data_IF_412446201134
#
_entry.id   IF_412446201134
#
_cell.length_a   1.000
_cell.length_b   1.000
_cell.length_c   1.000
_cell.angle_alpha   90.00
_cell.angle_beta   90.00
_cell.angle_gamma   90.00
#
_symmetry.space_group_name_H-M   'P 1'
#
loop_
_entity.id
_entity.type
_entity.pdbx_description
1 polymer ?
#
# COMPACT_ATOMS: atom_id res chain seq x y z
N UNK A 1 -10.26 -8.85 -10.43
CA UNK A 1 -9.63 -7.38 -10.06
C UNK A 1 -9.31 -6.45 -10.46
N UNK A 2 -8.74 -4.87 -10.05
CA UNK A 2 -8.47 -3.95 -10.91
C UNK A 2 -7.09 -3.96 -10.89
N UNK A 3 -6.87 -3.19 -12.37
CA UNK A 3 -5.45 -2.88 -12.36
C UNK A 3 -5.04 -2.54 -11.23
N UNK A 4 -4.13 -2.34 -10.55
CA UNK A 4 -2.76 -1.26 -9.58
C UNK A 4 -1.83 -0.46 -10.02
N UNK A 5 -2.06 0.41 -9.12
CA UNK A 5 -0.65 1.18 -9.31
C UNK A 5 0.57 0.52 -8.56
N UNK A 6 1.89 0.96 -9.13
CA UNK A 6 3.05 1.19 -8.45
C UNK A 6 3.02 0.51 -7.41
N UNK A 7 2.34 1.88 -6.33
CA UNK A 7 2.34 1.22 -5.39
C UNK A 7 1.30 0.81 -4.58
N UNK A 8 0.17 0.66 -4.77
CA UNK A 8 -0.49 -0.81 -4.33
C UNK A 8 -0.42 -1.71 -4.90
N UNK A 9 0.99 -2.11 -5.41
CA UNK A 9 1.34 -3.89 -6.08
C UNK A 9 2.57 -3.54 -4.74
N UNK A 10 2.32 -2.65 -4.33
CA UNK A 10 4.10 -2.97 -3.04
C UNK A 10 3.29 -3.49 -1.90
N UNK A 11 1.99 -2.68 -1.37
CA UNK A 11 0.92 -2.83 -0.91
C UNK A 11 0.81 -4.03 -0.62
N UNK A 12 0.39 -4.49 -1.75
CA UNK A 12 -0.11 -6.00 -1.88
C UNK A 12 0.88 -6.97 -1.91
N UNK A 13 2.25 -6.98 -1.91
CA UNK A 13 3.68 -7.72 -1.97
C UNK A 13 3.55 -7.80 -0.41
N UNK A 14 3.34 -6.59 0.63
CA UNK A 14 3.45 -7.22 1.73
C UNK A 14 2.90 -8.08 2.33
N UNK A 15 0.76 -7.40 1.95
CA UNK A 15 0.01 -8.20 2.36
C UNK A 15 0.48 -9.74 2.76
N UNK A 16 0.68 -10.24 1.23
CA UNK A 16 1.11 -11.73 0.77
C UNK A 16 2.44 -12.41 1.35
N UNK A 17 3.24 -11.38 1.78
CA UNK A 17 4.08 -11.84 2.64
C UNK A 17 4.30 -12.56 4.47
N UNK A 18 3.22 -12.00 4.67
CA UNK A 18 2.58 -12.64 6.19
C UNK A 18 1.94 -11.82 6.61
N UNK A 19 0.99 -12.13 7.63
CA UNK A 19 0.38 -11.06 8.37
C UNK A 19 1.35 -9.86 8.97
N UNK A 20 0.32 -8.69 8.20
CA UNK A 20 0.45 -7.13 8.88
C UNK A 20 -0.23 -6.52 9.46
N UNK A 21 0.14 -6.00 9.96
CA UNK A 21 -0.47 -4.51 10.54
C UNK A 21 -0.62 -2.87 9.59
N UNK A 22 -1.55 -2.32 9.75
CA UNK A 22 -1.31 -1.27 8.38
C UNK A 22 -0.25 -0.53 8.97
N UNK A 23 0.55 -0.42 9.98
CA UNK A 23 1.69 0.57 10.13
C UNK A 23 3.23 0.00 9.26
N UNK A 24 3.01 -1.61 8.87
CA UNK A 24 3.81 -2.20 8.13
C UNK A 24 3.56 -2.30 6.82
N UNK A 25 2.90 -1.65 6.39
CA UNK A 25 1.97 -1.83 5.06
C UNK A 25 2.88 0.06 4.36
N UNK A 26 2.88 0.77 4.99
CA UNK A 26 3.88 1.55 4.31
C UNK A 26 5.71 1.45 4.60
N UNK A 27 6.24 1.87 3.08
CA UNK A 27 7.59 1.57 2.85
C UNK A 27 8.09 2.21 4.02
N UNK A 28 9.65 2.03 4.17
CA UNK A 28 10.70 2.31 5.13
C UNK A 28 10.98 3.62 4.47
N UNK A 29 10.69 4.12 3.22
CA UNK A 29 11.14 5.41 3.02
C UNK A 29 10.19 6.59 3.88
N UNK A 30 8.55 5.80 3.52
CA UNK A 30 7.82 6.79 4.15
C UNK A 30 7.70 6.92 5.76
N UNK A 31 8.11 6.12 6.62
CA UNK A 31 8.03 5.25 7.57
C UNK A 31 9.34 6.35 8.79
N UNK A 32 10.02 6.67 7.73
CA UNK A 32 11.79 7.35 7.65
C UNK A 32 11.13 9.19 7.56
N UNK A 33 10.37 9.50 6.75
CA UNK A 33 10.14 11.04 6.93
C UNK A 33 8.77 11.30 7.35
N UNK A 34 8.19 10.48 7.61
CA UNK A 34 6.58 10.75 8.41
C UNK A 34 6.38 10.35 9.98
N UNK A 35 5.83 10.96 10.64
CA UNK A 35 5.25 10.08 11.79
C UNK A 35 3.55 10.25 12.11
N UNK A 36 2.88 9.51 11.69
CA UNK A 36 1.41 10.18 11.76
C UNK A 36 1.05 9.40 12.92
N UNK A 37 0.87 10.46 13.85
CA UNK A 37 0.23 10.54 15.63
C UNK A 37 -1.44 10.49 15.49
N UNK A 38 -1.66 9.67 16.44
CA UNK A 38 -3.29 9.33 16.30
C UNK A 38 -3.93 9.46 17.71
N UNK A 39 -4.32 10.31 18.34
CA UNK A 39 -4.62 10.83 19.54
C UNK A 39 -6.67 10.91 19.51
N UNK A 40 -6.86 10.14 20.81
CA UNK A 40 -8.61 9.94 21.20
C UNK A 40 -8.77 11.36 21.92
N UNK A 41 -9.28 12.20 21.96
CA UNK A 41 -9.10 13.10 23.04
C UNK A 41 -10.91 12.59 23.96
N UNK A 42 -10.27 12.01 24.86
CA UNK A 42 -11.34 11.45 25.83
C UNK A 42 -12.46 12.51 25.96
N UNK A 43 -12.49 13.54 26.55
CA UNK A 43 -13.90 14.64 25.93
C UNK A 43 -14.79 14.59 25.69
N UNK A 44 -13.39 14.85 24.03
CA UNK A 44 -15.02 15.60 22.89
C UNK A 44 -15.05 13.98 22.37
N UNK A 45 -14.51 12.55 22.92
CA UNK A 45 -14.75 11.61 21.90
C UNK A 45 -14.49 11.39 20.59
N UNK A 46 -13.42 12.83 20.19
CA UNK A 46 -12.91 13.22 18.80
C UNK A 46 -11.47 12.63 18.74
N UNK A 47 -11.13 12.49 17.41
CA UNK A 47 -9.91 11.51 16.75
C UNK A 47 -9.39 12.84 16.23
N UNK A 48 -7.87 12.82 16.92
CA UNK A 48 -7.02 13.69 16.24
C UNK A 48 -5.86 12.94 15.30
N UNK A 49 -5.54 13.07 14.28
CA UNK A 49 -4.74 12.42 13.22
C UNK A 49 -3.77 13.53 13.02
N UNK A 50 -2.59 13.49 13.60
CA UNK A 50 -1.42 14.59 12.81
C UNK A 50 -0.59 13.89 12.19
N UNK A 51 0.24 14.49 11.08
CA UNK A 51 1.03 14.43 9.71
C UNK A 51 2.40 15.26 11.02
N UNK A 52 3.42 14.65 11.61
CA UNK A 52 4.37 15.42 11.66
C UNK A 52 5.70 15.20 10.72
N UNK A 53 6.69 15.82 10.55
CA UNK A 53 7.42 16.11 9.85
C UNK A 53 8.67 16.56 9.97
N UNK A 54 9.72 16.17 10.31
CA UNK A 54 11.06 16.56 10.56
C UNK A 54 11.75 17.65 9.90
N UNK A 55 11.77 19.17 10.84
CA UNK A 55 12.31 20.49 10.11
C UNK A 55 13.75 20.05 10.05
N UNK A 56 14.16 20.47 8.75
CA UNK A 56 15.63 20.55 7.96
C UNK A 56 15.30 22.10 7.88
N UNK A 57 16.40 22.85 8.57
CA UNK A 57 16.55 24.94 8.18
C UNK A 57 16.58 25.10 6.68
N UNK A 58 16.75 24.14 6.20
CA UNK A 58 17.49 24.39 4.90
C UNK A 58 16.12 24.65 3.81
N UNK A 59 14.86 24.20 4.49
CA UNK A 59 13.68 23.68 3.28
C UNK A 59 12.56 24.73 4.20
N UNK A 60 11.50 25.16 2.80
CA UNK A 60 10.97 26.25 2.76
C UNK A 60 9.36 25.73 3.06
N UNK A 61 8.54 26.57 3.90
CA UNK A 61 7.13 25.61 3.81
C UNK A 61 6.59 25.47 2.78
N UNK A 62 6.37 26.01 1.75
CA UNK A 62 6.23 24.91 0.61
C UNK A 62 6.19 23.55 0.63
N UNK A 63 7.58 23.37 0.31
CA UNK A 63 8.19 21.70 0.88
C UNK A 63 7.51 21.49 1.80
N UNK A 64 6.85 21.71 3.40
CA UNK A 64 6.38 20.68 4.12
C UNK A 64 4.84 20.46 3.65
N UNK A 65 4.05 21.73 2.92
CA UNK A 65 2.93 21.62 2.37
C UNK A 65 2.87 20.41 1.10
N UNK A 66 4.03 20.12 0.68
CA UNK A 66 4.08 19.23 -0.65
C UNK A 66 4.31 17.80 0.08
N UNK A 67 5.03 17.70 1.31
CA UNK A 67 5.14 16.68 2.31
C UNK A 67 4.24 16.23 2.61
N UNK A 68 3.74 16.98 3.01
CA UNK A 68 2.05 16.89 3.63
C UNK A 68 0.98 16.00 2.70
N UNK A 69 0.62 16.93 1.41
CA UNK A 69 0.19 16.20 0.72
C UNK A 69 0.46 14.94 0.40
N UNK A 70 1.51 14.64 0.03
CA UNK A 70 1.51 13.34 -0.38
C UNK A 70 2.26 12.19 1.03
N UNK A 71 1.68 12.80 1.61
CA UNK A 71 1.71 11.78 3.09
C UNK A 71 -0.05 11.39 3.17
N UNK A 72 -0.75 12.52 3.00
CA UNK A 72 -2.44 12.40 2.95
C UNK A 72 -2.41 11.31 1.99
N UNK A 73 -2.11 12.02 0.74
CA UNK A 73 -2.73 10.58 -0.64
C UNK A 73 -2.04 9.27 -0.49
N UNK A 74 -0.38 9.44 0.28
CA UNK A 74 -0.19 7.72 0.32
C UNK A 74 -1.05 6.68 1.37
N UNK A 75 -2.02 7.66 2.52
CA UNK A 75 -2.40 7.15 3.80
C UNK A 75 -3.73 6.90 3.06
N UNK A 76 -4.66 7.45 2.32
CA UNK A 76 -5.72 7.58 1.62
C UNK A 76 -5.82 6.04 0.27
N UNK A 77 -5.12 6.21 -0.31
CA UNK A 77 -4.36 5.29 -1.35
C UNK A 77 -4.52 3.83 -0.97
N UNK A 78 -3.73 3.66 0.16
CA UNK A 78 -3.67 2.43 0.85
C UNK A 78 -5.01 2.25 1.43
N UNK A 79 -5.69 2.77 1.83
CA UNK A 79 -7.26 3.15 2.82
C UNK A 79 -7.96 2.34 1.45
N UNK A 80 -8.14 3.22 0.48
CA UNK A 80 -8.93 2.94 -0.60
C UNK A 80 -8.75 1.67 -1.22
N UNK A 81 -7.51 1.22 -1.32
CA UNK A 81 -6.64 -0.31 -1.74
C UNK A 81 -7.30 -1.41 -0.43
N UNK A 82 -7.29 -1.32 0.85
CA UNK A 82 -7.33 -2.16 1.44
C UNK A 82 -9.04 -2.55 2.26
N UNK A 83 -9.99 -1.50 2.01
CA UNK A 83 -11.42 -1.34 1.58
C UNK A 83 -11.54 -1.96 0.13
N UNK A 84 -11.03 -2.15 -0.72
CA UNK A 84 -11.56 -2.95 -2.08
C UNK A 84 -10.95 -3.89 -1.86
N UNK A 85 -9.38 -4.29 -1.63
CA UNK A 85 -9.57 -5.90 -1.48
C UNK A 85 -10.34 -6.68 0.09
N UNK A 86 -10.74 -5.88 0.40
CA UNK A 86 -11.66 -6.80 1.67
C UNK A 86 -12.86 -7.10 1.13
N UNK A 87 -13.77 -5.69 0.32
CA UNK A 87 -14.99 -6.14 -0.38
C UNK A 87 -14.83 -7.27 -1.68
N UNK A 88 -13.71 -7.46 -1.91
CA UNK A 88 -13.55 -8.35 -3.20
C UNK A 88 -13.75 -9.62 -1.99
N UNK A 89 -13.14 -9.81 -1.03
CA UNK A 89 -12.51 -10.85 0.11
C UNK A 89 -11.42 -11.57 -0.54
N UNK A 90 -10.47 -10.61 -0.68
CA UNK A 90 -8.84 -10.85 -1.34
C UNK A 90 -8.11 -11.27 0.06
N UNK A 91 -8.93 -10.23 1.21
CA UNK A 91 -7.90 -9.95 1.99
C UNK A 91 -8.90 -10.20 3.47
N UNK A 92 -9.04 -10.77 4.37
CA UNK A 92 -9.10 -11.23 5.93
C UNK A 92 -8.86 -9.92 6.97
N UNK A 93 -9.73 -9.15 8.16
CA UNK A 93 -9.29 -8.36 8.89
C UNK A 93 -9.63 -9.00 10.62
N UNK A 94 -8.95 -8.76 11.51
CA UNK A 94 -9.26 -9.00 12.40
C UNK A 94 -8.71 -7.91 13.38
N UNK A 95 -9.64 -7.26 14.79
CA UNK A 95 -8.52 -6.83 15.62
C UNK A 95 -7.91 -7.82 16.77
N UNK A 96 -6.67 -7.55 17.14
CA UNK A 96 -6.18 -7.86 18.27
C UNK A 96 -6.88 -8.24 19.37
N UNK A 97 -6.77 -9.19 20.20
CA UNK A 97 -7.83 -8.96 21.58
C UNK A 97 -6.61 -8.18 22.44
N UNK A 98 -6.06 -7.79 22.32
CA UNK A 98 -5.16 -6.30 23.07
C UNK A 98 -5.97 -5.36 22.77
N UNK A 99 -6.71 -4.77 24.07
CA UNK A 99 -7.45 -3.84 23.31
C UNK A 99 -7.22 -2.35 23.04
N UNK A 100 -7.97 -1.41 22.20
CA UNK A 100 -7.70 -0.55 21.32
C UNK A 100 -6.71 0.44 21.48
N UNK A 101 -5.49 0.54 21.45
CA UNK A 101 -4.78 1.64 22.19
C UNK A 101 -5.35 2.88 21.94
N UNK A 102 -5.35 3.52 22.83
CA UNK A 102 -5.94 4.98 23.22
C UNK A 102 -5.34 6.15 22.22
N UNK A 103 -3.92 5.57 22.56
CA UNK A 103 -2.89 6.55 22.06
C UNK A 103 -2.04 5.63 21.21
N UNK A 104 -1.63 6.01 19.59
CA UNK A 104 -1.32 4.83 18.61
C UNK A 104 -0.29 5.66 17.72
N UNK A 105 0.78 5.86 16.86
CA UNK A 105 1.45 6.31 15.86
C UNK A 105 1.98 5.05 15.13
N UNK A 106 2.24 6.09 13.22
CA UNK A 106 2.70 5.18 12.84
C UNK A 106 3.95 6.05 12.49
N UNK A 107 5.28 5.08 12.29
CA UNK A 107 6.35 5.71 12.29
C UNK A 107 7.38 4.73 12.62
N UNK A 108 8.49 5.34 12.62
CA UNK A 108 10.16 4.27 13.43
C UNK A 108 9.62 4.93 14.60
N UNK A 109 9.35 4.09 15.33
CA UNK A 109 10.46 3.95 16.69
C UNK A 109 11.42 5.41 17.00
N UNK A 110 12.37 5.21 16.87
CA UNK A 110 13.69 6.34 16.32
C UNK A 110 13.23 7.37 16.54
N UNK A 111 12.36 7.84 14.89
CA UNK A 111 11.75 9.11 14.93
C UNK A 111 11.22 9.54 15.70
N UNK A 112 10.04 8.13 16.35
CA UNK A 112 9.09 9.01 17.26
C UNK A 112 9.58 9.52 18.34
N UNK A 113 11.16 8.90 19.37
CA UNK A 113 11.65 9.48 20.35
C UNK A 113 12.49 10.43 20.54
N UNK A 114 12.67 10.97 19.13
CA UNK A 114 13.45 11.91 18.55
C UNK A 114 12.00 13.33 18.60
N UNK A 115 10.69 13.02 18.28
CA UNK A 115 9.37 14.02 18.21
C UNK A 115 9.77 14.25 19.89
N UNK A 116 9.45 12.77 20.62
CA UNK A 116 9.04 13.11 22.20
C UNK A 116 10.03 14.02 22.66
N UNK A 117 11.08 13.56 22.69
CA UNK A 117 12.18 14.52 23.30
C UNK A 117 12.64 16.22 22.72
N UNK A 118 12.28 16.20 21.15
CA UNK A 118 12.28 17.53 21.06
C UNK A 118 11.24 18.06 19.80
N UNK A 119 9.88 17.64 20.29
CA UNK A 119 8.51 18.40 19.44
C UNK A 119 8.41 19.93 19.10
N UNK A 120 9.51 20.43 19.13
CA UNK A 120 9.64 22.02 18.43
C UNK A 120 10.40 21.91 17.16
N UNK A 121 11.36 20.59 16.40
CA UNK A 121 12.05 20.23 15.58
C UNK A 121 11.07 19.79 14.63
N UNK A 122 9.86 19.48 14.70
CA UNK A 122 8.68 18.96 13.94
C UNK A 122 7.23 19.95 13.45
N UNK A 123 7.10 20.25 12.18
CA UNK A 123 5.71 20.48 11.71
C UNK A 123 4.65 20.05 11.88
N UNK A 124 3.86 19.86 12.62
CA UNK A 124 2.88 19.66 12.75
C UNK A 124 1.50 19.40 11.52
N UNK A 125 1.15 18.85 10.74
CA UNK A 125 -0.31 18.86 9.94
C UNK A 125 -1.48 18.29 10.27
N UNK A 126 -2.39 18.57 10.63
CA UNK A 126 -3.87 17.83 11.11
C UNK A 126 -4.18 17.48 9.48
N UNK A 127 -4.42 16.11 9.85
CA UNK A 127 -5.26 15.35 8.33
C UNK A 127 -6.42 15.86 8.18
N UNK A 128 -6.71 16.79 7.23
CA UNK A 128 -7.94 17.28 6.38
C UNK A 128 -9.10 16.51 6.42
N UNK A 129 -9.35 15.31 6.33
CA UNK A 129 -10.49 14.61 5.59
C UNK A 129 -10.82 14.00 6.78
N UNK A 130 -11.89 14.26 7.99
CA UNK A 130 -12.36 13.64 9.13
C UNK A 130 -13.19 12.44 8.77
N UNK A 131 -13.45 12.43 7.57
CA UNK A 131 -14.57 10.71 6.91
C UNK A 131 -13.40 9.69 6.43
N UNK A 132 -12.10 10.18 6.55
CA UNK A 132 -11.11 9.09 6.87
C UNK A 132 -10.63 9.01 8.40
N UNK A 133 -10.99 9.87 9.41
CA UNK A 133 -10.59 9.54 10.54
C UNK A 133 -11.13 8.26 11.31
N UNK A 134 -12.16 7.83 10.98
CA UNK A 134 -12.76 6.87 11.49
C UNK A 134 -12.43 5.32 10.85
N UNK A 135 -11.89 5.39 9.47
CA UNK A 135 -11.58 4.45 8.68
C UNK A 135 -9.73 4.33 9.27
N UNK A 136 -9.21 4.97 9.50
CA UNK A 136 -7.55 5.25 9.93
C UNK A 136 -7.82 4.37 11.11
N UNK A 137 -8.58 4.90 12.20
CA UNK A 137 -8.99 4.67 13.41
C UNK A 137 -9.27 2.69 13.62
N UNK A 138 -9.96 2.26 12.58
CA UNK A 138 -10.25 1.11 12.57
C UNK A 138 -9.17 0.21 11.99
N UNK A 139 -8.63 0.85 11.17
CA UNK A 139 -7.19 0.21 10.57
C UNK A 139 -6.12 0.21 11.47
N UNK A 140 -5.24 0.90 12.64
CA UNK A 140 -4.47 1.48 13.38
C UNK A 140 -4.52 -0.30 13.83
N UNK A 141 -5.39 -0.77 14.76
CA UNK A 141 -5.41 -1.99 15.21
C UNK A 141 -5.96 -3.16 14.65
N UNK A 142 -5.59 -3.22 13.45
CA UNK A 142 -6.54 -4.18 13.07
C UNK A 142 -5.10 -5.23 12.04
N UNK A 143 -5.03 -6.45 12.05
CA UNK A 143 -4.30 -7.44 11.66
C UNK A 143 -4.85 -7.47 10.08
N UNK A 144 -4.42 -8.08 8.97
CA UNK A 144 -4.74 -8.49 7.69
C UNK A 144 -4.20 -9.94 7.56
N UNK A 145 -4.75 -10.13 7.00
CA UNK A 145 -4.35 -11.82 6.57
C UNK A 145 -4.90 -11.77 5.12
N UNK A 146 -3.78 -11.79 4.00
CA UNK A 146 -4.49 -12.49 2.68
C UNK A 146 -5.03 -13.72 2.13
N UNK A 147 -5.53 -13.67 1.37
CA UNK A 147 -6.45 -15.16 0.98
C UNK A 147 -5.30 -15.40 -0.15
N UNK A 148 -5.33 -16.87 -0.16
CA UNK A 148 -4.28 -17.78 -1.61
C UNK A 148 -5.05 -17.15 -2.48
N UNK A 149 -6.24 -16.74 -3.15
CA UNK A 149 -6.35 -15.80 -4.38
C UNK A 149 -5.91 -14.37 -4.39
N UNK A 150 -5.76 -13.37 -3.37
CA UNK A 150 -4.60 -12.44 -3.53
C UNK A 150 -2.93 -12.93 -3.67
N UNK A 151 -2.82 -13.82 -2.91
CA UNK A 151 -1.14 -14.94 -3.15
C UNK A 151 -1.23 -15.25 -4.65
N UNK A 152 -2.22 -16.16 -5.48
CA UNK A 152 -1.76 -16.30 -6.78
C UNK A 152 -2.27 -15.15 -7.79
N UNK A 153 -2.46 -14.54 -7.97
CA UNK A 153 -2.52 -13.23 -8.51
C UNK A 153 -1.02 -12.22 -8.12
N UNK A 154 -0.70 -12.40 -7.19
CA UNK A 154 0.77 -12.06 -6.87
C UNK A 154 1.82 -12.71 -7.69
N UNK A 155 1.76 -14.21 -7.67
CA UNK A 155 2.51 -15.10 -7.73
C UNK A 155 2.15 -15.46 -9.80
N UNK A 156 1.40 -14.29 -10.20
CA UNK A 156 0.71 -14.20 -11.69
C UNK A 156 1.25 -12.87 -12.51
N UNK A 157 2.05 -11.87 -11.64
CA UNK A 157 2.54 -10.61 -11.46
C UNK A 157 1.65 -9.51 -12.09
N UNK A 158 0.32 -9.80 -10.92
CA UNK A 158 -0.90 -9.14 -11.01
C UNK A 158 -1.40 -9.23 -12.79
N UNK A 159 -1.74 -9.90 -13.30
CA UNK A 159 -2.34 -10.39 -14.08
C UNK A 159 -3.77 -11.16 -13.37
N UNK A 160 -4.70 -11.27 -14.10
CA UNK A 160 -5.85 -12.29 -14.33
C UNK A 160 -6.12 -13.09 -14.31
N UNK A 161 -6.84 -14.36 -14.29
CA UNK A 161 -6.81 -15.60 -15.05
C UNK A 161 -7.13 -14.79 -16.87
N UNK A 162 -8.40 -14.58 -16.72
CA UNK A 162 -8.27 -14.01 -18.22
C UNK A 162 -7.35 -13.22 -19.01
N UNK A 163 -6.43 -12.52 -18.42
CA UNK A 163 -4.95 -11.87 -19.25
C UNK A 163 -3.93 -12.95 -19.49
N UNK A 164 -4.04 -13.94 -18.13
CA UNK A 164 -3.04 -15.11 -18.05
C UNK A 164 -3.01 -15.81 -19.68
N UNK A 165 -4.32 -16.31 -19.65
CA UNK A 165 -5.28 -16.97 -21.07
C UNK A 165 -4.55 -15.78 -22.32
N UNK A 166 -5.31 -15.18 -22.31
CA UNK A 166 -5.08 -14.23 -23.47
C UNK A 166 -3.39 -14.20 -23.66
N UNK A 167 -2.64 -13.81 -22.76
CA UNK A 167 -1.27 -13.94 -23.10
C UNK A 167 -0.53 -15.21 -23.81
N UNK A 168 -0.88 -16.29 -22.60
CA UNK A 168 -0.49 -17.91 -23.32
C UNK A 168 -1.66 -18.03 -25.07
N UNK A 169 -1.91 -17.59 -24.89
CA UNK A 169 -2.75 -17.78 -26.56
C UNK A 169 -1.94 -16.83 -27.51
N UNK A 170 -1.30 -15.65 -27.32
CA UNK A 170 -0.94 -14.76 -28.08
C UNK A 170 0.60 -15.57 -28.43
N UNK A 171 1.06 -16.23 -27.32
CA UNK A 171 2.16 -16.86 -27.00
C UNK A 171 2.19 -17.97 -28.24
N UNK A 172 1.06 -19.23 -28.25
CA UNK A 172 0.83 -20.33 -28.98
C UNK A 172 0.73 -19.91 -30.57
N UNK A 173 0.03 -18.72 -30.61
CA UNK A 173 -0.46 -18.45 -31.82
C UNK A 173 1.51 -17.66 -32.10
N UNK A 174 2.13 -16.91 -31.82
CA UNK A 174 3.36 -16.77 -32.39
C UNK A 174 4.55 -17.99 -32.36
N UNK A 175 4.13 -18.97 -31.90
CA UNK A 175 4.82 -20.26 -32.21
C UNK A 175 4.31 -20.88 -33.28
N UNK A 176 2.83 -20.88 -33.32
CA UNK A 176 2.46 -21.75 -34.86
C UNK A 176 2.83 -20.97 -36.25
N UNK A 177 2.94 -19.81 -36.30
CA UNK A 177 3.64 -18.71 -37.13
C UNK A 177 5.00 -18.92 -36.93
N UNK A 178 5.56 -19.08 -36.01
CA UNK A 178 7.27 -19.48 -36.59
C UNK A 178 7.01 -20.86 -37.28
N UNK A 179 6.51 -21.79 -36.26
CA UNK A 179 6.63 -22.96 -36.87
C UNK A 179 6.16 -23.25 -38.49
N UNK A 180 5.10 -22.23 -39.08
CA UNK A 180 4.50 -22.49 -40.50
C UNK A 180 5.51 -21.91 -41.35
N UNK A 181 6.36 -20.86 -40.57
CA UNK A 181 7.76 -20.09 -41.53
C UNK A 181 8.59 -21.35 -41.76
N UNK A 182 9.09 -21.81 -40.70
CA UNK A 182 9.87 -22.88 -40.71
C UNK A 182 9.33 -24.15 -41.58
N UNK A 183 8.41 -24.66 -41.45
CA UNK A 183 7.99 -25.54 -42.68
C UNK A 183 7.89 -25.19 -44.01
N UNK A 184 7.53 -23.98 -44.13
CA UNK A 184 7.53 -23.79 -45.37
C UNK A 184 8.52 -23.04 -45.71
N UNK A 185 9.75 -23.15 -45.12
CA UNK A 185 11.40 -22.80 -45.94
C UNK A 185 11.41 -23.93 -46.14
N UNK A 186 11.79 -25.08 -45.54
CA UNK A 186 11.88 -26.43 -45.40
C UNK A 186 10.91 -27.11 -46.58
N UNK A 187 10.64 -27.27 -47.26
CA UNK A 187 9.66 -27.16 -48.07
C UNK A 187 9.96 -26.91 -49.25
N UNK A 188 10.24 -25.51 -49.59
CA UNK A 188 10.97 -24.97 -50.49
C UNK A 188 12.41 -25.85 -50.38
N UNK A 189 13.45 -25.54 -49.37
CA UNK A 189 14.89 -26.47 -49.52
C UNK A 189 14.62 -27.57 -50.14
N UNK A 190 13.64 -28.26 -49.49
CA UNK A 190 14.02 -30.00 -50.09
C UNK A 190 13.43 -30.16 -51.19
N UNK A 191 12.71 -29.16 -52.70
CA UNK A 191 12.16 -29.63 -54.02
C UNK A 191 13.10 -29.16 -54.51
N UNK A 192 14.30 -28.43 -54.32
CA UNK A 192 15.58 -28.02 -54.81
C UNK A 192 16.70 -28.89 -54.55
#
# INVERSE_FOLDING_TARGET
>A
MRPLSKSEKNVVKKLCEKTQSFSNLFDEDFLQNFIIEITNDSITKTYEIKILIKRKETYSDQYYHEQNYKANYKIAETINLLNYLKSEAYIFSFKSSHGITVHGFIGLNELYLDYRDNPDKYVRYIFPNIELYDIIFEFVDITFVSTESLKDYLKNDFRTPDQIIHRQNIIVAWIAIIISILLGLIGIFCKC
#
